data_IF_447515100792
#
_entry.id   IF_447515100792
#
_cell.length_a   1.000
_cell.length_b   1.000
_cell.length_c   1.000
_cell.angle_alpha   90.00
_cell.angle_beta   90.00
_cell.angle_gamma   90.00
#
_symmetry.space_group_name_H-M   'P 1'
#
loop_
_entity.id
_entity.type
_entity.pdbx_description
1 polymer ?
#
# COMPACT_ATOMS: atom_id res chain seq x y z
N UNK A 1 -30.90 -18.57 -16.75
CA UNK A 1 -32.26 -18.45 -16.81
C UNK A 1 -33.02 -20.13 -16.26
N UNK A 2 -33.84 -19.69 -15.33
CA UNK A 2 -34.47 -20.50 -13.90
C UNK A 2 -35.92 -21.01 -14.50
N UNK A 3 -36.32 -22.34 -14.58
CA UNK A 3 -37.45 -23.17 -15.04
C UNK A 3 -38.02 -23.90 -13.95
N UNK A 4 -38.95 -23.79 -13.56
CA UNK A 4 -39.84 -24.58 -12.50
C UNK A 4 -40.51 -25.37 -13.41
N UNK A 5 -40.72 -26.78 -13.11
CA UNK A 5 -41.54 -27.96 -13.80
C UNK A 5 -42.25 -28.49 -12.21
N UNK A 6 -44.05 -28.29 -12.57
CA UNK A 6 -44.83 -28.94 -11.55
C UNK A 6 -45.21 -29.61 -11.92
N UNK A 7 -45.42 -31.47 -11.37
CA UNK A 7 -45.64 -32.39 -12.26
C UNK A 7 -46.91 -32.48 -11.03
N UNK A 8 -48.15 -33.25 -10.82
CA UNK A 8 -48.90 -33.72 -10.14
C UNK A 8 -49.16 -35.07 -10.20
N UNK A 9 -49.99 -35.15 -9.05
CA UNK A 9 -49.63 -37.02 -8.72
C UNK A 9 -50.54 -38.17 -10.09
N UNK A 10 -50.99 -37.43 -11.06
CA UNK A 10 -51.64 -37.70 -12.19
C UNK A 10 -50.60 -38.00 -13.48
N UNK A 11 -49.51 -37.31 -13.40
CA UNK A 11 -48.21 -36.80 -13.87
C UNK A 11 -48.40 -35.80 -14.93
N UNK A 12 -49.47 -34.93 -14.66
CA UNK A 12 -49.48 -34.01 -15.59
C UNK A 12 -48.37 -32.62 -15.46
N UNK A 13 -47.81 -32.33 -16.42
CA UNK A 13 -46.88 -31.44 -15.88
C UNK A 13 -47.22 -29.79 -16.32
N UNK A 14 -46.86 -28.55 -15.45
CA UNK A 14 -46.75 -27.22 -15.67
C UNK A 14 -45.52 -26.91 -16.00
N UNK A 15 -45.28 -26.47 -16.57
CA UNK A 15 -43.77 -25.71 -17.06
C UNK A 15 -44.26 -23.83 -16.53
N UNK A 16 -43.25 -23.38 -15.57
CA UNK A 16 -43.47 -22.09 -16.04
C UNK A 16 -42.74 -21.22 -16.97
N UNK A 17 -43.08 -20.24 -17.20
CA UNK A 17 -42.33 -19.33 -18.26
C UNK A 17 -40.97 -18.99 -17.71
N UNK A 18 -40.34 -19.13 -18.53
CA UNK A 18 -38.74 -19.20 -18.05
C UNK A 18 -38.12 -17.44 -17.86
N UNK A 19 -37.78 -17.40 -16.81
CA UNK A 19 -36.94 -15.78 -16.18
C UNK A 19 -36.01 -16.01 -16.55
N UNK A 20 -35.36 -14.81 -17.04
CA UNK A 20 -34.02 -14.58 -16.63
C UNK A 20 -33.57 -13.61 -15.47
N UNK A 21 -33.22 -13.81 -14.27
CA UNK A 21 -32.24 -13.30 -13.25
C UNK A 21 -31.03 -12.78 -13.65
N UNK A 22 -31.08 -11.36 -13.41
CA UNK A 22 -29.37 -11.16 -13.35
C UNK A 22 -29.20 -10.91 -11.86
N UNK A 23 -28.17 -11.82 -11.18
CA UNK A 23 -27.87 -11.89 -10.29
C UNK A 23 -26.25 -10.90 -10.38
N UNK A 24 -26.93 -10.06 -9.13
CA UNK A 24 -25.75 -8.45 -9.21
C UNK A 24 -25.12 -8.96 -8.43
N UNK A 25 -23.56 -8.84 -8.24
CA UNK A 25 -22.38 -8.78 -7.31
C UNK A 25 -23.01 -8.35 -6.46
N UNK A 26 -22.65 -8.36 -4.91
CA UNK A 26 -22.45 -7.83 -3.52
C UNK A 26 -21.80 -6.97 -3.94
N UNK A 27 -22.14 -5.83 -2.77
CA UNK A 27 -21.20 -5.05 -2.02
C UNK A 27 -19.88 -5.36 -1.90
N UNK A 28 -18.89 -4.99 -2.66
CA UNK A 28 -17.39 -5.02 -2.72
C UNK A 28 -16.72 -3.62 -2.60
N UNK A 29 -15.73 -3.55 -1.77
CA UNK A 29 -14.72 -2.79 -1.39
C UNK A 29 -13.62 -3.18 -1.58
N UNK A 30 -12.51 -2.28 -1.80
CA UNK A 30 -11.26 -2.69 -2.33
C UNK A 30 -10.59 -1.71 -2.44
N UNK A 31 -9.21 -1.83 -2.18
CA UNK A 31 -8.13 -0.83 -2.58
C UNK A 31 -7.38 -1.40 -3.86
N UNK A 32 -7.37 -0.04 -4.64
CA UNK A 32 -7.06 0.14 -6.12
C UNK A 32 -5.30 -0.34 -5.89
N UNK A 33 -5.06 -1.49 -6.19
CA UNK A 33 -3.45 -1.67 -6.30
C UNK A 33 -2.40 -0.71 -7.17
N UNK A 34 -3.05 -0.30 -8.24
CA UNK A 34 -2.24 0.31 -9.07
C UNK A 34 -2.44 1.77 -8.71
N UNK A 35 -3.01 2.04 -8.24
CA UNK A 35 -2.78 3.51 -7.59
C UNK A 35 -2.61 3.82 -6.43
N UNK A 36 -2.77 2.65 -5.32
CA UNK A 36 -1.59 2.95 -4.21
C UNK A 36 -0.29 2.59 -4.33
N UNK A 37 0.38 3.74 -3.58
CA UNK A 37 1.25 4.26 -3.77
C UNK A 37 2.57 4.55 -2.57
N UNK A 38 3.66 4.40 -2.43
CA UNK A 38 4.60 5.36 -1.46
C UNK A 38 5.19 6.49 -2.24
N UNK A 39 5.59 7.54 -1.61
CA UNK A 39 6.23 8.68 -2.55
C UNK A 39 7.85 8.17 -2.51
N UNK A 40 8.05 7.24 -1.47
CA UNK A 40 9.58 7.06 -1.23
C UNK A 40 9.14 5.70 -0.70
N UNK A 41 10.54 4.35 -1.22
CA UNK A 41 10.51 3.19 -0.49
C UNK A 41 11.78 3.01 0.14
N UNK A 42 12.83 3.65 0.23
CA UNK A 42 13.74 3.84 0.72
C UNK A 42 14.02 5.48 1.32
N UNK A 43 14.17 4.96 2.63
CA UNK A 43 14.26 6.52 3.60
C UNK A 43 15.19 6.54 4.87
N UNK A 44 16.19 7.56 5.11
CA UNK A 44 16.88 7.52 6.13
C UNK A 44 15.47 7.78 7.15
N UNK A 45 15.90 7.10 8.65
CA UNK A 45 15.16 6.85 9.82
C UNK A 45 15.10 8.17 10.49
N UNK A 46 14.48 8.47 11.42
CA UNK A 46 14.00 9.88 12.15
C UNK A 46 12.94 11.35 11.16
N UNK A 47 12.70 10.99 12.62
CA UNK A 47 11.28 12.74 12.19
C UNK A 47 11.31 13.67 11.11
N UNK A 48 12.51 13.72 10.46
CA UNK A 48 12.76 14.63 9.63
C UNK A 48 13.00 13.72 7.95
N UNK A 49 13.86 13.04 8.24
CA UNK A 49 13.79 12.33 6.96
C UNK A 49 13.45 10.79 6.44
N UNK A 50 13.06 10.36 7.79
CA UNK A 50 12.09 8.84 7.76
C UNK A 50 10.58 9.05 7.40
N UNK A 51 10.28 10.36 7.09
CA UNK A 51 8.73 10.29 6.71
C UNK A 51 8.14 10.29 5.26
N UNK A 52 7.48 8.93 5.08
CA UNK A 52 6.88 9.05 3.80
C UNK A 52 5.36 8.72 3.60
N UNK A 53 4.92 9.28 2.57
CA UNK A 53 3.55 9.42 2.36
C UNK A 53 2.91 8.26 1.48
N UNK A 54 1.94 7.77 2.23
CA UNK A 54 1.20 6.56 1.70
C UNK A 54 -0.02 7.23 0.59
N UNK A 55 -0.28 7.18 -0.40
CA UNK A 55 -1.41 7.35 -1.47
C UNK A 55 -2.07 5.92 -1.54
N UNK A 56 -3.36 5.82 -1.40
CA UNK A 56 -4.27 4.92 -1.04
C UNK A 56 -5.39 5.08 -1.81
N UNK A 57 -6.05 4.72 -2.45
CA UNK A 57 -7.23 4.70 -3.31
C UNK A 57 -8.44 3.49 -2.89
N UNK A 58 -9.62 4.08 -1.94
CA UNK A 58 -10.14 3.05 -1.78
C UNK A 58 -11.62 2.62 -2.56
N UNK A 59 -12.02 1.88 -3.13
CA UNK A 59 -13.13 1.72 -4.25
C UNK A 59 -14.17 1.13 -3.68
N UNK A 60 -15.74 1.32 -4.23
CA UNK A 60 -16.52 0.18 -4.23
C UNK A 60 -17.02 -0.26 -5.93
N UNK A 61 -17.37 -0.94 -5.84
CA UNK A 61 -17.97 -1.43 -7.17
C UNK A 61 -19.37 -1.24 -7.44
N UNK A 62 -20.12 -0.76 -6.53
CA UNK A 62 -21.18 -0.04 -6.75
C UNK A 62 -21.50 1.43 -5.20
N UNK A 63 -22.44 2.22 -5.40
CA UNK A 63 -22.18 3.29 -5.07
C UNK A 63 -23.25 2.40 -3.50
N UNK A 64 -21.85 3.18 -2.34
CA UNK A 64 -21.95 2.71 -0.83
C UNK A 64 -22.44 4.13 -0.40
N UNK A 65 -23.61 4.12 -0.08
CA UNK A 65 -23.92 5.34 1.16
C UNK A 65 -23.54 5.18 2.83
N UNK A 66 -22.92 4.16 3.44
CA UNK A 66 -22.41 3.82 4.61
C UNK A 66 -21.15 4.46 5.28
N UNK A 67 -20.95 4.34 5.92
CA UNK A 67 -19.58 4.85 6.59
C UNK A 67 -18.91 3.61 6.43
N UNK A 68 -17.33 3.88 5.75
CA UNK A 68 -16.56 3.10 6.13
C UNK A 68 -15.07 3.41 7.27
N UNK A 69 -14.86 2.28 8.37
CA UNK A 69 -13.20 2.35 8.80
C UNK A 69 -12.22 2.11 8.49
N UNK A 70 -11.42 2.77 8.35
CA UNK A 70 -10.16 2.67 7.24
C UNK A 70 -8.76 2.56 8.06
N UNK A 71 -7.94 1.84 8.34
CA UNK A 71 -6.32 1.74 8.67
C UNK A 71 -5.24 1.29 8.12
N UNK A 72 -4.19 2.43 8.67
CA UNK A 72 -2.75 2.27 8.17
C UNK A 72 -2.14 1.33 9.58
N UNK A 73 -1.58 0.23 9.22
CA UNK A 73 -0.85 -0.37 10.17
C UNK A 73 0.55 -0.96 9.94
N UNK A 74 1.46 -1.49 10.70
CA UNK A 74 3.03 -1.37 10.39
C UNK A 74 3.33 -2.41 10.87
N UNK A 75 4.42 -3.31 10.70
CA UNK A 75 4.90 -3.83 11.21
C UNK A 75 6.70 -4.63 10.61
N UNK A 76 7.52 -5.08 11.55
CA UNK A 76 8.44 -5.36 10.99
C UNK A 76 8.86 -6.29 9.70
N UNK A 77 9.60 -6.21 8.75
CA UNK A 77 9.37 -7.15 7.93
C UNK A 77 10.13 -8.93 8.01
N UNK A 78 10.79 -8.71 9.27
CA UNK A 78 11.61 -9.74 9.40
C UNK A 78 10.95 -10.70 10.49
N UNK A 79 9.72 -10.66 9.98
CA UNK A 79 8.78 -11.74 11.02
C UNK A 79 8.87 -12.67 10.40
N UNK A 80 8.66 -13.78 11.72
CA UNK A 80 8.97 -15.66 11.78
C UNK A 80 7.91 -16.34 11.96
N UNK A 81 6.41 -15.48 12.74
CA UNK A 81 5.63 -15.87 13.01
C UNK A 81 4.67 -14.85 12.92
N UNK A 82 2.95 -15.12 13.13
CA UNK A 82 2.24 -14.13 13.79
C UNK A 82 2.62 -13.01 14.14
N UNK A 83 2.65 -11.88 13.24
CA UNK A 83 3.21 -10.65 13.99
C UNK A 83 1.59 -9.55 14.04
N UNK A 84 1.83 -9.13 15.26
CA UNK A 84 0.99 -7.99 16.24
C UNK A 84 1.12 -6.57 15.08
N UNK A 85 0.19 -6.54 14.22
CA UNK A 85 0.16 -5.24 13.38
C UNK A 85 0.05 -4.21 14.40
N UNK A 86 1.10 -3.06 14.19
CA UNK A 86 0.73 -1.91 15.15
C UNK A 86 0.12 -0.99 14.20
N UNK A 87 -1.00 -0.43 14.93
CA UNK A 87 -2.34 0.69 14.12
C UNK A 87 -1.58 1.92 14.65
N UNK A 88 -1.08 2.46 12.92
CA UNK A 88 -0.71 3.72 13.19
C UNK A 88 -1.97 4.71 13.38
N UNK A 89 -2.55 4.65 12.46
CA UNK A 89 -3.62 5.42 12.01
C UNK A 89 -5.23 5.11 11.49
N UNK A 90 -6.28 5.43 12.47
CA UNK A 90 -7.74 4.95 12.06
C UNK A 90 -8.58 6.32 11.47
N UNK A 91 -9.64 5.78 10.64
CA UNK A 91 -9.97 6.99 9.56
C UNK A 91 -11.06 6.56 9.46
N UNK A 92 -12.36 7.49 10.16
CA UNK A 92 -13.52 7.29 9.55
C UNK A 92 -14.35 7.81 8.39
N UNK A 93 -14.23 7.35 7.00
CA UNK A 93 -14.72 7.93 5.92
C UNK A 93 -16.37 8.01 6.16
N UNK A 94 -17.03 9.38 6.15
CA UNK A 94 -18.36 9.35 6.43
C UNK A 94 -19.64 8.63 5.40
N UNK A 95 -20.56 8.62 6.34
CA UNK A 95 -21.63 8.26 5.00
C UNK A 95 -21.43 9.17 3.85
N UNK A 96 -21.60 8.30 2.93
CA UNK A 96 -21.76 8.85 1.59
C UNK A 96 -20.50 9.04 0.43
N UNK A 97 -19.09 8.80 1.37
CA UNK A 97 -17.60 9.27 0.78
C UNK A 97 -17.74 8.48 -0.31
N UNK A 98 -18.47 6.93 -0.60
CA UNK A 98 -18.03 5.72 -1.75
C UNK A 98 -19.31 6.63 -3.12
N UNK A 99 -20.25 7.24 -2.39
CA UNK A 99 -21.51 7.54 -3.33
C UNK A 99 -20.77 7.65 -4.77
N UNK A 100 -19.87 8.05 -5.54
CA UNK A 100 -18.87 7.90 -6.56
C UNK A 100 -18.22 7.29 -6.52
N UNK A 101 -17.97 6.03 -6.15
CA UNK A 101 -17.31 4.76 -6.10
C UNK A 101 -15.46 4.64 -5.48
N UNK A 102 -14.84 6.07 -5.08
CA UNK A 102 -13.68 5.91 -5.61
C UNK A 102 -13.44 6.89 -3.77
N UNK A 103 -12.00 7.07 -3.01
CA UNK A 103 -11.49 7.77 -2.38
C UNK A 103 -10.46 7.55 -2.29
N UNK A 104 -9.61 9.02 -2.13
CA UNK A 104 -8.33 9.17 -2.34
C UNK A 104 -7.88 9.68 -1.17
N UNK A 105 -7.26 8.46 -0.05
CA UNK A 105 -6.72 9.06 0.91
C UNK A 105 -5.25 8.62 1.67
N UNK A 106 -4.41 10.03 1.84
CA UNK A 106 -3.44 10.10 1.84
C UNK A 106 -2.84 10.14 3.39
N UNK A 107 -2.29 9.16 3.90
CA UNK A 107 -1.48 9.20 4.95
C UNK A 107 0.18 9.32 5.45
N UNK A 108 0.52 9.45 6.45
CA UNK A 108 1.76 9.79 7.30
C UNK A 108 2.35 8.79 7.86
N UNK A 109 3.62 8.09 7.61
CA UNK A 109 4.39 7.70 8.24
C UNK A 109 5.58 7.39 8.50
N UNK A 110 6.14 7.52 9.63
CA UNK A 110 7.78 8.03 10.08
C UNK A 110 8.56 6.70 10.18
N UNK A 111 9.44 6.10 9.04
CA UNK A 111 10.05 5.34 9.74
C UNK A 111 10.91 5.02 10.83
N UNK A 112 10.90 4.44 12.35
CA UNK A 112 11.85 4.58 13.27
C UNK A 112 12.79 4.11 13.23
N UNK A 113 13.60 3.13 12.71
CA UNK A 113 14.75 2.86 12.54
C UNK A 113 15.22 2.37 11.34
N UNK A 114 16.47 1.82 11.20
CA UNK A 114 17.65 0.92 10.02
C UNK A 114 16.47 -0.44 10.13
N UNK A 115 15.54 -0.89 9.23
CA UNK A 115 15.26 -1.61 8.86
C UNK A 115 14.10 -2.22 7.49
N UNK A 116 13.56 -2.95 7.41
CA UNK A 116 12.61 -3.09 6.76
C UNK A 116 11.09 -3.19 7.32
N UNK A 117 10.09 -2.53 6.74
CA UNK A 117 9.10 -2.30 7.62
C UNK A 117 7.56 -2.48 6.39
N UNK A 118 7.08 -3.39 7.10
CA UNK A 118 5.38 -3.72 6.05
C UNK A 118 4.83 -2.60 6.65
N UNK A 119 3.46 -2.47 5.70
CA UNK A 119 2.43 -1.20 5.45
C UNK A 119 1.62 -1.67 5.31
N UNK A 120 0.94 -1.99 5.96
CA UNK A 120 -0.87 -2.59 5.89
C UNK A 120 -1.93 -1.64 5.71
N UNK A 121 -2.64 -1.50 4.57
CA UNK A 121 -4.41 -0.39 4.78
C UNK A 121 -5.17 -1.63 4.77
N UNK A 122 -6.24 -1.49 5.48
CA UNK A 122 -7.41 -2.45 6.13
C UNK A 122 -8.34 -1.37 5.85
N UNK A 123 -9.61 -2.04 5.46
CA UNK A 123 -10.50 -1.86 5.37
C UNK A 123 -11.72 -2.50 6.14
N UNK A 124 -12.80 -1.71 6.76
CA UNK A 124 -13.60 -2.60 7.53
C UNK A 124 -12.81 -3.75 8.63
N UNK A 125 -12.01 -3.20 9.39
CA UNK A 125 -11.02 -4.60 9.92
C UNK A 125 -12.29 -4.72 10.96
N UNK A 126 -13.54 -4.84 11.40
CA UNK A 126 -14.29 -5.35 12.36
C UNK A 126 -15.15 -5.84 11.73
N UNK A 127 -14.86 -6.11 10.29
CA UNK A 127 -15.91 -7.09 9.23
C UNK A 127 -17.34 -7.16 9.60
N UNK A 128 -17.67 -5.57 9.87
CA UNK A 128 -19.16 -5.40 10.25
C UNK A 128 -19.92 -4.83 8.63
N UNK A 129 -19.50 -4.74 7.61
CA UNK A 129 -20.10 -4.07 6.22
C UNK A 129 -20.13 -5.61 5.83
N UNK A 130 -21.31 -6.26 5.42
CA UNK A 130 -21.29 -7.74 3.98
C UNK A 130 -20.73 -7.29 2.96
N UNK A 131 -19.55 -7.81 2.49
CA UNK A 131 -19.07 -7.61 1.46
C UNK A 131 -19.09 -9.19 0.48
N UNK A 132 -18.77 -8.61 -0.72
CA UNK A 132 -18.58 -9.59 -1.62
C UNK A 132 -17.70 -11.05 -1.42
N UNK A 133 -16.49 -10.20 -1.21
CA UNK A 133 -15.22 -10.73 -1.14
C UNK A 133 -14.31 -9.84 0.03
N UNK A 134 -14.43 -10.49 1.24
CA UNK A 134 -13.48 -9.76 2.48
C UNK A 134 -12.55 -10.16 2.41
N UNK A 135 -11.76 -11.09 1.61
CA UNK A 135 -10.35 -10.99 1.14
C UNK A 135 -8.82 -9.78 0.23
N UNK A 136 -10.25 -8.99 -0.15
CA UNK A 136 -9.45 -7.97 -0.82
C UNK A 136 -9.58 -6.73 -0.28
N UNK A 137 -9.47 -6.90 1.54
CA UNK A 137 -9.87 -5.67 2.39
C UNK A 137 -8.33 -5.19 2.83
N UNK A 138 -7.28 -6.21 2.57
CA UNK A 138 -5.99 -5.79 2.51
C UNK A 138 -5.02 -5.47 1.75
N UNK A 139 -4.50 -4.28 1.85
CA UNK A 139 -3.13 -3.87 0.54
C UNK A 139 -1.95 -3.98 1.39
N UNK A 140 -0.82 -4.52 1.08
CA UNK A 140 1.12 -4.62 1.60
C UNK A 140 1.20 -3.65 0.91
N UNK A 141 1.77 -2.66 1.59
CA UNK A 141 3.38 -2.10 0.86
C UNK A 141 4.73 -2.26 1.64
N UNK A 142 5.51 -1.75 1.32
CA UNK A 142 7.09 -2.41 1.90
C UNK A 142 8.24 -1.19 1.69
N UNK A 143 8.53 -0.39 3.01
CA UNK A 143 9.08 0.69 3.23
C UNK A 143 10.80 0.35 3.77
N UNK A 144 12.19 0.65 3.21
CA UNK A 144 12.97 0.49 4.01
C UNK A 144 13.50 1.82 4.94
N UNK A 145 14.13 1.52 6.05
CA UNK A 145 14.62 2.13 6.55
C UNK A 145 16.02 2.44 6.60
N UNK A 146 16.86 2.92 5.31
CA UNK A 146 18.40 2.64 5.81
C UNK A 146 19.35 2.90 6.65
N UNK A 147 20.48 2.38 7.13
CA UNK A 147 21.35 2.53 8.34
C UNK A 147 22.79 3.77 7.28
N UNK A 148 22.72 4.85 8.11
CA UNK A 148 24.13 5.53 7.64
C UNK A 148 25.38 5.23 7.31
N UNK A 149 25.73 3.57 7.93
CA UNK A 149 26.24 2.71 7.87
C UNK A 149 25.94 2.22 5.89
N UNK A 150 25.21 2.10 5.56
CA UNK A 150 24.92 1.35 4.20
C UNK A 150 25.82 1.90 2.98
N UNK A 151 26.88 1.01 2.74
CA UNK A 151 27.68 2.00 1.72
C UNK A 151 27.12 1.86 0.66
N UNK A 152 25.91 1.24 0.15
CA UNK A 152 25.23 1.64 -0.64
C UNK A 152 24.10 2.96 -0.87
N UNK A 153 24.30 3.41 0.02
CA UNK A 153 23.91 5.10 -0.25
C UNK A 153 24.68 6.12 -0.14
N UNK A 154 25.45 6.35 0.45
CA UNK A 154 26.98 7.30 0.28
C UNK A 154 27.34 6.98 -1.14
N UNK A 155 27.16 7.86 -1.85
CA UNK A 155 27.72 7.90 -3.18
C UNK A 155 29.20 7.51 -2.48
N UNK A 156 30.10 6.78 -2.80
CA UNK A 156 31.48 6.39 -2.46
C UNK A 156 32.36 7.29 -3.73
N UNK A 157 32.39 8.33 -3.33
CA UNK A 157 33.62 9.22 -4.08
C UNK A 157 34.90 8.25 -3.49
N UNK A 158 35.02 7.26 -4.14
CA UNK A 158 35.80 6.44 -4.56
C UNK A 158 37.39 7.10 -4.25
N UNK A 159 37.97 6.75 -3.13
CA UNK A 159 38.86 7.34 -2.29
C UNK A 159 40.32 8.09 -3.33
N UNK A 160 40.14 7.45 -4.60
CA UNK A 160 40.98 7.59 -5.72
C UNK A 160 40.45 9.17 -6.81
N UNK A 161 39.37 9.61 -6.47
CA UNK A 161 38.92 11.00 -6.73
C UNK A 161 39.49 12.23 -5.89
N UNK A 162 40.16 11.76 -4.65
CA UNK A 162 40.19 13.13 -3.27
C UNK A 162 42.39 12.66 -3.64
N UNK A 163 42.75 11.23 -4.06
CA UNK A 163 44.12 11.44 -4.00
C UNK A 163 45.22 11.87 -5.51
N UNK A 164 43.62 11.57 -6.21
CA UNK A 164 44.20 12.10 -7.83
C UNK A 164 44.21 13.76 -7.51
N UNK A 165 43.58 14.49 -7.23
CA UNK A 165 43.34 15.70 -7.01
C UNK A 165 44.40 15.92 -5.85
N UNK A 166 45.04 15.38 -4.90
CA UNK A 166 45.74 15.93 -4.18
C UNK A 166 47.24 15.58 -4.79
N UNK A 167 47.54 14.78 -5.67
CA UNK A 167 48.12 14.06 -6.50
C UNK A 167 48.54 15.23 -7.74
N UNK A 168 47.74 15.53 -7.90
CA UNK A 168 47.74 16.71 -9.43
C UNK A 168 48.25 18.06 -8.87
N UNK A 169 47.71 18.90 -7.24
CA UNK A 169 48.51 19.51 -6.61
C UNK A 169 49.74 19.39 -6.31
N UNK A 170 50.30 18.29 -5.73
CA UNK A 170 51.10 18.59 -5.78
C UNK A 170 52.47 18.25 -6.43
N UNK A 171 51.69 17.30 -7.88
CA UNK A 171 52.79 18.16 -9.18
C UNK A 171 52.71 19.51 -10.01
N UNK A 172 51.41 20.03 -9.07
CA UNK A 172 51.35 21.24 -10.21
C UNK A 172 52.56 22.30 -9.24
N UNK A 173 52.18 22.17 -7.96
CA UNK A 173 53.60 22.99 -6.94
C UNK A 173 55.26 22.35 -7.39
N UNK A 174 55.06 21.30 -7.62
CA UNK A 174 56.53 20.58 -7.76
C UNK A 174 57.13 21.88 -9.56
N UNK A 175 56.06 21.51 -10.03
CA UNK A 175 56.29 22.22 -11.83
C UNK A 175 57.11 23.68 -11.70
N UNK A 176 55.86 24.19 -10.90
CA UNK A 176 56.31 25.55 -10.31
C UNK A 176 58.21 26.33 -9.88
N UNK A 177 58.23 25.22 -8.60
CA UNK A 177 59.56 25.34 -7.86
C UNK A 177 60.96 24.88 -9.23
N UNK A 178 60.73 24.67 -10.28
CA UNK A 178 61.43 24.08 -11.32
C UNK A 178 61.64 24.59 -12.28
N UNK A 179 61.23 26.20 -12.46
CA UNK A 179 61.06 26.96 -13.58
C UNK A 179 61.45 28.65 -12.71
N UNK A 180 62.04 28.69 -11.63
CA UNK A 180 62.73 29.65 -11.21
C UNK A 180 64.15 28.84 -11.12
#
# INVERSE_FOLDING_TARGET
MLRAILVDEAGNSFTTQASSYQILPGLDLFWNISETNLDRIIVRPGEQTGNVTVTSVLESNQDYGGSVIVRLETAPADRTSTVDWTVMETRNLPAGTLSNSSETIVWQYTVPSAGQYDIRLVIDFANVIDEYDEGNNNNYLVVTGASLDDPGLVPSFAPSLLVILLVGFALSLLQRKTRD
#
